data_IF_550296368815
#
_entry.id   IF_550296368815
#
_cell.length_a   1.000
_cell.length_b   1.000
_cell.length_c   1.000
_cell.angle_alpha   90.00
_cell.angle_beta   90.00
_cell.angle_gamma   90.00
#
_symmetry.space_group_name_H-M   'P 1'
#
loop_
_entity.id
_entity.type
_entity.pdbx_description
1 polymer ?
#
# COMPACT_ATOMS: atom_id res chain seq x y z
N UNK A 1 27.62 34.62 43.62
CA UNK A 1 25.91 33.81 43.41
C UNK A 1 25.25 34.47 42.91
N UNK A 2 25.32 34.16 41.52
CA UNK A 2 24.27 35.00 40.44
C UNK A 2 22.78 34.64 40.24
N UNK A 3 21.71 35.42 40.95
CA UNK A 3 20.43 35.18 40.94
C UNK A 3 20.37 34.89 39.75
N UNK A 4 19.35 34.00 39.37
CA UNK A 4 19.18 33.64 37.87
C UNK A 4 17.25 34.05 38.23
N UNK A 5 17.01 35.07 37.32
CA UNK A 5 15.36 36.02 37.31
C UNK A 5 14.33 34.66 36.55
N UNK A 6 12.93 34.66 36.76
CA UNK A 6 12.03 33.76 36.05
C UNK A 6 12.27 34.08 34.37
N UNK A 7 12.37 34.93 34.41
CA UNK A 7 12.52 35.18 32.49
C UNK A 7 12.74 34.45 31.56
N UNK A 8 14.01 33.96 32.04
CA UNK A 8 15.01 33.22 31.43
C UNK A 8 14.37 32.07 30.94
N UNK A 9 13.25 31.27 31.62
CA UNK A 9 12.43 29.65 31.38
C UNK A 9 11.62 29.88 30.63
N UNK A 10 11.01 30.81 30.09
CA UNK A 10 10.03 31.19 29.43
C UNK A 10 10.30 30.88 27.59
N UNK A 11 11.15 31.19 27.27
CA UNK A 11 12.00 31.52 26.14
C UNK A 11 12.40 30.55 25.59
N UNK A 12 12.96 29.35 26.40
CA UNK A 12 13.47 28.28 26.29
C UNK A 12 12.37 27.23 25.94
N UNK A 13 11.41 27.04 26.35
CA UNK A 13 10.43 26.04 25.69
C UNK A 13 9.69 26.50 24.83
N UNK A 14 9.75 27.44 24.12
CA UNK A 14 9.43 27.58 22.39
C UNK A 14 10.39 26.89 21.53
N UNK A 15 11.17 26.65 21.77
CA UNK A 15 12.61 26.10 21.04
C UNK A 15 12.58 24.56 20.63
N UNK A 16 12.24 24.42 21.59
CA UNK A 16 12.31 22.57 22.34
C UNK A 16 11.22 21.95 21.69
N UNK A 17 9.89 22.78 21.39
CA UNK A 17 8.69 21.74 20.25
C UNK A 17 8.89 21.76 18.93
N UNK A 18 10.06 22.67 18.20
CA UNK A 18 10.29 22.55 16.79
C UNK A 18 11.00 21.04 16.64
N UNK A 19 12.15 20.80 17.72
CA UNK A 19 13.02 19.79 17.47
C UNK A 19 12.03 18.09 17.88
N UNK A 20 11.31 18.13 18.00
CA UNK A 20 9.86 16.87 18.81
C UNK A 20 9.00 16.84 17.76
N UNK A 21 8.86 17.75 16.62
CA UNK A 21 8.03 17.55 15.61
C UNK A 21 8.29 17.87 14.55
N UNK A 22 9.15 16.66 13.26
CA UNK A 22 9.02 16.69 12.30
C UNK A 22 7.87 16.45 11.65
N UNK A 23 7.70 18.08 11.27
CA UNK A 23 6.51 18.09 10.29
C UNK A 23 7.12 18.27 8.75
N UNK A 24 7.71 16.73 8.70
CA UNK A 24 7.84 16.38 7.23
C UNK A 24 6.67 15.88 6.63
N UNK A 25 6.22 16.95 6.03
CA UNK A 25 5.04 16.70 4.81
C UNK A 25 4.59 15.21 4.36
N UNK A 26 3.22 15.57 5.03
CA UNK A 26 2.33 14.34 4.42
C UNK A 26 2.79 13.73 2.83
N UNK A 27 3.84 12.87 2.53
CA UNK A 27 3.93 11.96 1.39
C UNK A 27 3.11 11.47 1.85
N UNK A 28 1.78 10.57 1.62
CA UNK A 28 1.09 9.20 1.91
C UNK A 28 1.90 8.47 0.89
N UNK A 29 3.31 8.26 1.87
CA UNK A 29 3.15 6.98 1.86
C UNK A 29 2.34 5.99 2.46
N UNK A 30 1.90 4.97 1.33
CA UNK A 30 0.63 3.66 2.11
C UNK A 30 1.91 2.41 2.72
N UNK A 31 2.33 3.09 4.01
CA UNK A 31 2.49 2.37 4.88
C UNK A 31 1.20 1.10 4.85
N UNK A 32 0.70 0.24 3.42
CA UNK A 32 -0.05 -0.51 3.60
C UNK A 32 1.28 -2.14 4.17
N UNK A 33 0.50 -2.22 5.54
CA UNK A 33 1.11 -3.92 6.05
C UNK A 33 0.84 -4.54 5.10
N UNK A 34 1.55 -4.66 4.10
CA UNK A 34 2.03 -6.33 3.52
C UNK A 34 2.99 -5.90 2.82
N UNK A 35 3.87 -6.97 3.42
CA UNK A 35 5.24 -7.88 3.09
C UNK A 35 5.61 -7.60 1.44
N UNK A 36 6.36 -6.32 1.43
CA UNK A 36 7.13 -6.20 0.34
C UNK A 36 8.15 -7.10 -0.24
N UNK A 37 7.17 -7.61 -0.91
CA UNK A 37 7.56 -8.79 -2.02
C UNK A 37 6.59 -8.61 -2.95
N UNK A 38 6.36 -8.30 -4.10
CA UNK A 38 5.41 -8.46 -4.96
C UNK A 38 5.54 -10.26 -4.99
N UNK A 39 4.71 -10.97 -4.59
CA UNK A 39 5.08 -12.54 -5.14
C UNK A 39 5.44 -12.49 -6.38
N UNK A 40 6.18 -12.69 -6.76
CA UNK A 40 6.94 -13.41 -8.52
C UNK A 40 6.36 -13.86 -9.08
N UNK A 41 5.11 -13.80 -9.49
CA UNK A 41 3.81 -14.23 -9.88
C UNK A 41 4.02 -15.61 -10.72
N UNK A 42 3.40 -16.72 -10.58
CA UNK A 42 3.50 -17.72 -11.02
C UNK A 42 3.66 -17.46 -12.34
N UNK A 43 4.02 -16.60 -13.59
CA UNK A 43 4.68 -16.53 -14.72
C UNK A 43 5.44 -16.21 -14.69
N UNK A 44 6.52 -15.61 -13.46
CA UNK A 44 8.08 -14.80 -13.45
C UNK A 44 8.99 -15.53 -13.58
N UNK A 45 9.25 -16.93 -13.78
CA UNK A 45 10.35 -17.57 -13.87
C UNK A 45 10.19 -19.20 -14.58
N UNK A 46 11.24 -19.19 -15.61
CA UNK A 46 11.38 -20.80 -16.14
C UNK A 46 11.51 -21.73 -14.98
N UNK A 47 11.28 -22.82 -14.85
CA UNK A 47 11.39 -24.13 -14.06
C UNK A 47 13.18 -23.94 -13.38
N UNK A 48 13.88 -23.31 -14.07
CA UNK A 48 15.43 -23.24 -13.64
C UNK A 48 15.47 -21.76 -12.68
N UNK A 49 14.16 -21.38 -12.62
CA UNK A 49 14.07 -19.79 -11.71
C UNK A 49 14.66 -18.72 -12.46
N UNK A 50 15.52 -19.18 -13.90
CA UNK A 50 15.82 -17.94 -15.00
C UNK A 50 14.80 -17.34 -15.18
N UNK A 51 14.73 -15.53 -15.98
CA UNK A 51 13.99 -14.95 -16.86
C UNK A 51 14.71 -15.38 -18.23
N UNK A 52 14.26 -15.39 -19.39
CA UNK A 52 14.97 -15.39 -20.38
C UNK A 52 14.44 -14.06 -21.61
N UNK A 53 14.40 -13.07 -21.51
CA UNK A 53 13.58 -12.06 -22.04
C UNK A 53 14.61 -11.67 -23.39
N UNK A 54 15.58 -12.11 -23.64
CA UNK A 54 16.21 -12.24 -25.03
C UNK A 54 15.60 -13.27 -26.03
N UNK A 55 15.14 -14.73 -25.95
CA UNK A 55 14.65 -15.65 -26.03
C UNK A 55 13.36 -15.51 -26.76
N UNK A 56 13.31 -15.64 -28.16
CA UNK A 56 11.44 -16.04 -28.50
C UNK A 56 10.53 -16.70 -27.76
N UNK A 57 9.53 -16.54 -27.45
CA UNK A 57 8.37 -17.86 -26.71
C UNK A 57 7.88 -18.66 -28.08
N UNK A 58 7.74 -20.28 -27.83
CA UNK A 58 7.10 -20.53 -28.59
C UNK A 58 5.51 -20.06 -28.12
N UNK A 59 3.81 -20.90 -29.39
CA UNK A 59 2.84 -20.90 -28.44
C UNK A 59 2.63 -21.60 -27.28
N UNK A 60 3.55 -22.63 -27.44
CA UNK A 60 2.98 -23.80 -26.67
C UNK A 60 4.01 -23.68 -25.29
N UNK A 61 4.76 -23.17 -25.51
CA UNK A 61 5.69 -22.70 -24.01
C UNK A 61 4.92 -21.66 -23.41
N UNK A 62 4.67 -20.81 -24.20
CA UNK A 62 3.12 -19.73 -23.38
C UNK A 62 2.41 -20.59 -22.56
N UNK A 63 2.13 -21.58 -23.87
CA UNK A 63 0.49 -22.11 -22.83
C UNK A 63 1.04 -23.54 -21.82
N UNK A 64 1.87 -23.43 -21.81
CA UNK A 64 2.68 -24.39 -20.59
C UNK A 64 3.00 -23.92 -19.37
N UNK A 65 3.61 -22.58 -19.75
CA UNK A 65 3.40 -21.41 -18.41
C UNK A 65 2.28 -21.26 -17.78
N UNK A 66 1.60 -20.97 -19.15
CA UNK A 66 0.25 -20.54 -18.60
C UNK A 66 -0.58 -21.06 -17.29
N UNK A 67 -0.53 -22.84 -17.85
CA UNK A 67 -1.62 -23.81 -17.65
C UNK A 67 -1.06 -23.99 -16.05
N UNK A 68 0.58 -24.27 -16.05
CA UNK A 68 1.08 -24.35 -14.95
C UNK A 68 1.03 -23.11 -13.97
N UNK A 69 0.90 -21.94 -14.46
CA UNK A 69 0.42 -20.98 -13.17
C UNK A 69 -0.94 -21.20 -12.84
N UNK A 70 -1.62 -21.49 -13.49
CA UNK A 70 -3.31 -21.62 -13.08
C UNK A 70 -3.15 -22.65 -12.42
N UNK A 71 -2.91 -24.15 -12.59
CA UNK A 71 -2.46 -24.71 -11.21
C UNK A 71 -2.11 -24.74 -10.27
N UNK A 72 -1.18 -23.70 -10.06
CA UNK A 72 -0.43 -22.96 -8.74
C UNK A 72 -1.49 -22.11 -8.46
N UNK A 73 -2.31 -21.38 -8.89
CA UNK A 73 -2.97 -20.50 -8.47
C UNK A 73 -4.58 -21.31 -7.69
N UNK A 74 -4.89 -22.39 -8.10
CA UNK A 74 -5.66 -23.54 -7.66
C UNK A 74 -5.11 -23.75 -6.66
N UNK A 75 -4.16 -24.23 -6.35
CA UNK A 75 -3.26 -24.37 -5.01
C UNK A 75 -3.28 -24.11 -3.73
N UNK A 76 -3.06 -22.65 -4.61
CA UNK A 76 -2.88 -21.22 -3.14
C UNK A 76 -4.28 -20.63 -2.88
N UNK A 77 -5.52 -21.07 -3.62
CA UNK A 77 -6.64 -20.57 -2.55
C UNK A 77 -7.02 -22.11 -1.60
N UNK A 78 -6.50 -22.06 -0.26
CA UNK A 78 -6.81 -22.78 0.55
C UNK A 78 -8.25 -22.41 1.21
N UNK A 79 -8.98 -24.04 1.09
CA UNK A 79 -10.20 -24.23 1.53
C UNK A 79 -11.56 -23.38 0.36
N UNK A 80 -12.25 -23.66 -0.09
CA UNK A 80 -13.22 -23.17 -1.63
C UNK A 80 -14.59 -23.11 -0.93
N UNK A 81 -14.67 -23.33 0.48
CA UNK A 81 -15.63 -23.41 1.55
C UNK A 81 -16.20 -22.25 1.59
N UNK A 82 -15.52 -21.58 1.68
CA UNK A 82 -15.78 -19.81 2.25
C UNK A 82 -15.29 -19.35 1.37
N UNK A 83 -14.88 -19.12 0.00
CA UNK A 83 -14.72 -18.14 -0.52
C UNK A 83 -15.88 -17.42 -0.98
N UNK A 84 -15.32 -15.71 -0.97
CA UNK A 84 -16.66 -14.75 -1.18
C UNK A 84 -16.93 -14.56 -2.39
N UNK A 85 -18.39 -14.29 -2.51
CA UNK A 85 -19.74 -14.33 -3.58
C UNK A 85 -19.51 -13.60 -4.61
N UNK A 86 -20.19 -13.24 -5.99
CA UNK A 86 -19.81 -12.63 -6.37
C UNK A 86 -20.79 -11.31 -5.93
N UNK A 87 -22.12 -11.53 -5.26
CA UNK A 87 -22.40 -10.32 -4.69
C UNK A 87 -21.37 -9.42 -3.37
N UNK A 88 -20.46 -10.45 -2.87
CA UNK A 88 -19.83 -9.68 -1.73
C UNK A 88 -19.25 -8.92 -2.65
N UNK A 89 -18.36 -9.43 -3.50
CA UNK A 89 -17.24 -8.42 -4.13
C UNK A 89 -18.09 -7.15 -4.69
N UNK A 90 -19.47 -7.21 -5.20
CA UNK A 90 -20.15 -6.29 -6.01
C UNK A 90 -20.79 -4.92 -4.27
N UNK A 91 -20.82 -5.47 -3.32
CA UNK A 91 -20.70 -4.74 -1.84
C UNK A 91 -19.36 -4.41 -2.21
N UNK A 92 -18.35 -4.79 -1.50
CA UNK A 92 -17.20 -4.10 -1.75
C UNK A 92 -17.03 -3.36 -2.58
N UNK A 93 -16.65 -3.32 -3.89
CA UNK A 93 -16.81 -2.32 -4.68
C UNK A 93 -17.60 -1.01 -4.32
N UNK A 94 -18.57 -1.30 -4.69
CA UNK A 94 -19.76 0.09 -4.15
C UNK A 94 -19.20 0.77 -2.90
N UNK A 95 -18.78 0.03 -1.64
CA UNK A 95 -18.38 0.91 -0.70
C UNK A 95 -17.03 1.43 -0.98
N UNK A 96 -16.06 0.72 -1.93
CA UNK A 96 -14.33 1.15 -1.78
C UNK A 96 -14.89 2.52 -2.87
N UNK A 97 -16.08 2.47 -3.61
CA UNK A 97 -16.29 3.69 -4.56
C UNK A 97 -16.60 4.70 -3.89
N UNK A 98 -17.47 4.62 -2.73
CA UNK A 98 -18.76 5.51 -1.95
C UNK A 98 -17.41 6.03 -0.45
N UNK A 99 -16.35 5.26 0.15
CA UNK A 99 -15.33 5.96 0.41
C UNK A 99 -14.42 6.46 -0.48
N UNK A 100 -14.55 6.55 -1.63
CA UNK A 100 -13.02 7.02 -2.19
C UNK A 100 -13.96 8.71 -2.31
N UNK A 101 -15.40 8.48 -2.57
CA UNK A 101 -16.14 10.07 -3.06
C UNK A 101 -16.15 10.55 -1.43
N UNK A 102 -16.28 10.11 -0.47
CA UNK A 102 -15.96 10.39 0.71
C UNK A 102 -14.65 11.37 1.25
N UNK A 103 -13.88 10.38 1.03
CA UNK A 103 -12.32 11.22 1.09
C UNK A 103 -12.06 12.13 0.20
N UNK A 104 -12.46 12.38 -0.84
CA UNK A 104 -12.50 13.90 -2.05
C UNK A 104 -13.42 15.05 -1.01
N UNK A 105 -14.89 14.37 -0.87
CA UNK A 105 -15.41 15.50 -0.06
C UNK A 105 -14.64 16.03 1.01
N UNK A 106 -14.06 15.38 2.25
CA UNK A 106 -13.33 15.46 3.43
C UNK A 106 -12.03 16.49 3.05
N UNK A 107 -11.67 16.09 1.93
CA UNK A 107 -10.48 17.15 1.11
C UNK A 107 -10.89 18.39 1.08
N UNK A 108 -11.95 18.35 0.22
CA UNK A 108 -12.56 19.49 -0.50
C UNK A 108 -13.07 20.66 0.57
N UNK A 109 -13.37 20.17 1.90
CA UNK A 109 -14.06 21.10 3.13
C UNK A 109 -12.69 21.26 3.75
N UNK A 110 -11.47 20.28 3.88
CA UNK A 110 -10.25 20.65 4.68
C UNK A 110 -9.55 21.60 3.70
N UNK A 111 -9.95 22.16 2.44
CA UNK A 111 -9.33 22.89 1.59
C UNK A 111 -9.81 24.23 1.68
N UNK A 112 -11.01 24.56 2.03
CA UNK A 112 -11.51 25.53 1.69
C UNK A 112 -11.67 26.04 3.68
N UNK A 113 -11.26 25.27 4.45
CA UNK A 113 -10.90 26.10 5.44
C UNK A 113 -9.30 26.41 6.00
N UNK A 114 -8.13 26.30 4.91
CA UNK A 114 -6.87 26.58 5.38
C UNK A 114 -6.85 28.00 4.13
N UNK A 115 -7.87 28.74 3.51
CA UNK A 115 -8.20 29.64 2.58
C UNK A 115 -8.48 30.95 3.37
#
# INVERSE_FOLDING_TARGET
MSKITPAALATTLALATITFYPSTTLSQTLKGGRNTTPPTGCLSRYADGTYRGSQPVTRYEFAARMNACLNQVEEVIPNRANLATKSDFDVLIKRQIELNRQVRELNQRVDNIKK
#
